data_IF_993282915541
#
_entry.id   IF_993282915541
#
_cell.length_a   1.000
_cell.length_b   1.000
_cell.length_c   1.000
_cell.angle_alpha   90.00
_cell.angle_beta   90.00
_cell.angle_gamma   90.00
#
_symmetry.space_group_name_H-M   'P 1'
#
loop_
_entity.id
_entity.type
_entity.pdbx_description
1 polymer ?
#
# COMPACT_ATOMS: atom_id res chain seq x y z
N UNK A 1 6.63 -2.16 14.64
CA UNK A 1 6.76 -0.60 13.69
C UNK A 1 5.54 0.16 13.71
N UNK A 2 5.33 1.39 13.77
CA UNK A 2 4.29 1.99 14.05
C UNK A 2 3.99 2.74 12.47
N UNK A 3 3.09 2.78 12.02
CA UNK A 3 2.34 3.30 10.64
C UNK A 3 1.58 4.10 10.93
N UNK A 4 1.83 5.17 11.73
CA UNK A 4 1.09 6.61 11.37
C UNK A 4 0.05 7.27 10.64
N UNK A 5 0.60 7.08 9.59
CA UNK A 5 -0.53 7.17 8.31
C UNK A 5 -1.03 6.16 7.30
N UNK A 6 -1.67 5.18 8.71
CA UNK A 6 -2.02 3.67 7.45
C UNK A 6 -3.51 4.46 7.09
N UNK A 7 -4.25 5.41 8.01
CA UNK A 7 -5.84 5.78 7.92
C UNK A 7 -6.01 6.51 7.17
N UNK A 8 -4.71 7.27 6.31
CA UNK A 8 -4.88 8.74 6.10
C UNK A 8 -4.71 7.90 4.18
N UNK A 9 -5.27 8.73 3.16
CA UNK A 9 -5.30 8.55 1.66
C UNK A 9 -3.87 8.77 1.38
N UNK A 10 -3.62 8.33 0.42
CA UNK A 10 -2.43 8.67 -0.49
C UNK A 10 -2.82 9.75 -1.06
N UNK A 11 -3.46 10.75 -1.63
CA UNK A 11 -3.90 11.97 -2.05
C UNK A 11 -4.40 12.98 -1.14
N UNK A 12 -4.36 12.66 0.06
CA UNK A 12 -4.48 13.59 1.30
C UNK A 12 -2.75 13.99 2.19
N UNK A 13 -2.16 13.06 2.01
CA UNK A 13 -0.68 12.80 2.44
C UNK A 13 -0.04 13.68 1.05
N UNK A 14 -0.49 13.52 -0.17
CA UNK A 14 0.34 14.26 -1.01
C UNK A 14 0.09 15.45 -0.75
N UNK A 15 -1.60 15.75 -1.27
CA UNK A 15 -2.10 17.30 -1.11
C UNK A 15 -1.33 18.37 0.32
N UNK A 16 -1.61 17.87 1.37
CA UNK A 16 -0.45 18.21 2.71
C UNK A 16 0.92 18.33 2.46
N UNK A 17 2.06 17.86 1.64
CA UNK A 17 3.00 17.64 1.63
C UNK A 17 3.37 18.59 0.45
N UNK A 18 1.97 19.34 -0.66
CA UNK A 18 2.22 20.22 -1.46
C UNK A 18 1.80 21.33 -0.96
N UNK A 19 0.82 21.33 0.11
CA UNK A 19 0.46 23.04 0.60
C UNK A 19 1.55 23.31 1.55
N UNK A 20 2.53 22.60 2.25
CA UNK A 20 3.54 22.75 3.40
C UNK A 20 5.08 23.30 2.12
N UNK A 21 4.63 22.51 0.69
CA UNK A 21 5.68 23.22 -0.05
C UNK A 21 7.28 21.56 0.81
N UNK A 22 6.33 20.60 1.26
CA UNK A 22 7.53 19.46 1.64
C UNK A 22 8.01 19.54 0.65
N UNK A 23 9.53 18.84 0.29
CA UNK A 23 10.14 17.86 -0.49
C UNK A 23 9.81 16.35 -0.39
N UNK A 24 9.09 15.85 -1.70
CA UNK A 24 8.71 14.47 -1.66
C UNK A 24 9.19 14.13 -3.13
N UNK A 25 9.24 12.90 -3.98
CA UNK A 25 9.89 12.16 -4.68
C UNK A 25 8.49 11.15 -5.57
N UNK A 26 8.26 11.65 -6.48
CA UNK A 26 7.01 10.87 -7.08
C UNK A 26 7.75 9.70 -8.31
N UNK A 27 8.94 9.51 -8.66
CA UNK A 27 9.35 8.91 -9.60
C UNK A 27 9.27 7.43 -8.91
N UNK A 28 9.29 6.33 -9.81
CA UNK A 28 9.44 5.38 -9.70
C UNK A 28 10.81 4.71 -9.15
N UNK A 29 11.53 3.80 -8.61
CA UNK A 29 12.70 3.28 -8.86
C UNK A 29 13.34 2.65 -9.96
N UNK A 30 14.07 3.31 -10.81
CA UNK A 30 14.92 2.45 -12.01
C UNK A 30 15.31 1.00 -11.72
N UNK A 31 15.30 0.94 -10.38
CA UNK A 31 16.52 -0.56 -10.57
C UNK A 31 15.48 -1.72 -9.95
N UNK A 32 13.92 -1.12 -9.42
CA UNK A 32 13.32 -2.15 -9.78
C UNK A 32 11.54 -1.73 -10.99
N UNK A 33 12.06 -2.14 -12.30
CA UNK A 33 10.95 -2.04 -13.13
C UNK A 33 9.97 -3.03 -12.98
N UNK A 34 10.40 -4.39 -12.96
CA UNK A 34 9.16 -5.32 -12.66
C UNK A 34 8.27 -5.05 -11.06
N UNK A 35 8.11 -4.41 -10.65
CA UNK A 35 7.91 -4.05 -9.24
C UNK A 35 6.12 -3.78 -9.62
N UNK A 36 5.14 -5.20 -9.68
CA UNK A 36 3.72 -5.29 -9.71
C UNK A 36 2.87 -4.19 -8.91
N UNK A 37 3.69 -2.99 -8.55
CA UNK A 37 2.55 -2.37 -7.49
C UNK A 37 1.91 -1.34 -8.50
N UNK A 38 2.56 -0.75 -9.78
CA UNK A 38 1.70 -0.18 -10.33
C UNK A 38 0.22 -0.79 -10.99
N UNK A 39 -0.36 -1.82 -11.78
CA UNK A 39 -1.15 -2.57 -11.53
C UNK A 39 -2.14 -2.37 -10.15
N UNK A 40 -1.84 -2.97 -8.93
CA UNK A 40 -2.93 -3.24 -8.02
C UNK A 40 -3.28 -1.26 -6.96
N UNK A 41 -2.10 -0.74 -7.61
CA UNK A 41 -2.67 0.54 -7.31
C UNK A 41 -3.24 1.82 -8.46
N UNK A 42 -3.87 1.16 -9.64
CA UNK A 42 -4.51 1.20 -10.45
C UNK A 42 -5.42 0.69 -10.23
N UNK A 43 -5.70 -0.67 -10.04
CA UNK A 43 -7.64 -1.56 -9.78
C UNK A 43 -7.85 -0.65 -8.05
N UNK A 44 -6.61 -0.28 -7.36
CA UNK A 44 -7.50 0.48 -6.19
C UNK A 44 -7.92 2.01 -6.65
N UNK A 45 -7.42 2.67 -7.75
CA UNK A 45 -8.08 3.81 -8.03
C UNK A 45 -9.47 3.83 -8.72
N UNK A 46 -9.55 2.77 -9.56
CA UNK A 46 -10.68 2.54 -10.23
C UNK A 46 -11.69 2.20 -8.86
N UNK A 47 -11.57 1.48 -8.03
CA UNK A 47 -12.35 0.83 -7.26
C UNK A 47 -12.84 2.40 -6.03
N UNK A 48 -11.91 3.11 -5.87
CA UNK A 48 -12.31 4.43 -5.43
C UNK A 48 -12.69 5.16 -6.31
N UNK A 49 -12.84 5.23 -7.36
CA UNK A 49 -13.82 5.75 -8.04
C UNK A 49 -15.44 5.65 -8.39
N UNK A 50 -15.26 4.12 -8.02
CA UNK A 50 -16.83 3.55 -7.75
C UNK A 50 -17.66 3.92 -6.55
N UNK A 51 -16.40 3.77 -5.25
CA UNK A 51 -17.06 4.13 -4.12
C UNK A 51 -15.85 4.55 -3.43
N UNK A 52 -15.58 5.45 -2.75
CA UNK A 52 -14.57 6.44 -2.13
C UNK A 52 -14.28 5.63 -0.96
N UNK A 53 -14.89 4.72 -0.32
CA UNK A 53 -14.75 4.40 0.72
C UNK A 53 -14.15 2.72 0.77
N UNK A 54 -13.77 2.26 -0.34
CA UNK A 54 -13.49 1.15 -0.82
C UNK A 54 -12.26 0.77 -0.18
N UNK A 55 -11.08 1.67 -0.31
CA UNK A 55 -9.50 1.33 0.47
C UNK A 55 -9.65 1.14 1.64
N UNK A 56 -10.14 1.93 2.39
CA UNK A 56 -10.92 1.93 3.91
C UNK A 56 -11.37 0.82 4.41
N UNK A 57 -12.15 0.42 3.83
CA UNK A 57 -13.40 -0.94 3.50
C UNK A 57 -12.27 -2.34 3.29
N UNK A 58 -11.40 -2.04 2.65
CA UNK A 58 -10.57 -3.46 2.41
C UNK A 58 -9.41 -3.37 3.54
N UNK A 59 -8.67 -2.41 4.12
CA UNK A 59 -7.69 -2.11 5.07
C UNK A 59 -8.42 -2.83 5.78
N UNK A 60 -10.28 -2.49 6.45
CA UNK A 60 -10.37 -3.13 7.65
C UNK A 60 -10.58 -4.59 7.56
N UNK A 61 -11.53 -5.04 6.45
CA UNK A 61 -11.33 -6.05 5.75
C UNK A 61 -10.10 -7.11 6.06
N UNK A 62 -9.12 -6.52 5.55
CA UNK A 62 -8.25 -7.35 5.52
C UNK A 62 -7.77 -7.62 7.20
N UNK A 63 -7.66 -7.02 7.94
CA UNK A 63 -7.35 -7.27 9.19
C UNK A 63 -8.08 -7.87 10.34
N UNK A 64 -9.41 -8.42 9.53
CA UNK A 64 -10.31 -9.45 10.40
C UNK A 64 -10.20 -10.78 9.70
N UNK A 65 -9.24 -10.46 8.28
CA UNK A 65 -9.51 -11.52 7.39
C UNK A 65 -8.20 -12.45 8.23
N UNK A 66 -8.64 -14.18 8.40
CA UNK A 66 -7.76 -15.11 8.92
C UNK A 66 -7.09 -16.05 8.19
N UNK A 67 -6.05 -15.29 7.85
CA UNK A 67 -5.16 -15.96 6.66
C UNK A 67 -4.91 -17.54 7.52
N UNK A 68 -5.09 -18.90 6.67
CA UNK A 68 -4.11 -19.75 7.53
C UNK A 68 -2.87 -19.53 6.89
N UNK A 69 -2.21 -19.95 7.86
CA UNK A 69 -0.70 -19.88 8.05
C UNK A 69 -0.37 -20.79 7.26
N UNK A 70 0.48 -21.09 5.91
CA UNK A 70 1.27 -21.69 5.33
C UNK A 70 2.10 -22.45 6.23
N UNK A 71 2.13 -24.38 5.84
CA UNK A 71 3.10 -24.93 7.05
C UNK A 71 4.33 -24.62 6.91
N UNK A 72 4.83 -23.31 7.71
CA UNK A 72 6.23 -23.60 7.73
C UNK A 72 6.86 -24.29 7.57
N UNK A 73 7.96 -24.25 6.14
CA UNK A 73 8.51 -25.26 5.59
C UNK A 73 9.86 -24.92 6.51
N UNK A 74 10.10 -25.86 7.56
CA UNK A 74 11.48 -25.86 7.99
C UNK A 74 12.50 -26.02 7.02
N UNK A 75 13.70 -25.15 7.09
CA UNK A 75 14.81 -24.60 6.30
C UNK A 75 14.69 -24.51 5.15
N UNK A 76 14.74 -23.15 4.93
CA UNK A 76 15.68 -22.35 4.04
C UNK A 76 14.94 -20.68 4.38
N UNK A 77 16.24 -20.40 4.74
CA UNK A 77 15.98 -18.25 4.81
C UNK A 77 16.02 -18.01 3.40
N UNK A 78 15.06 -17.54 3.51
CA UNK A 78 14.68 -16.88 1.91
C UNK A 78 13.88 -15.29 2.15
N UNK A 79 13.98 -13.89 2.23
CA UNK A 79 13.34 -12.91 2.46
C UNK A 79 13.56 -12.13 3.62
N UNK A 80 14.69 -11.61 3.91
CA UNK A 80 15.11 -10.55 4.29
C UNK A 80 14.98 -9.82 3.50
N UNK A 81 13.70 -8.80 4.03
CA UNK A 81 14.13 -7.54 3.84
C UNK A 81 14.26 -6.67 4.95
#
# INVERSE_FOLDING_TARGET
RLKPLRHSYEKEIVLYAHFLGLPYASTECLYAPQAFRGLPRGLLKELEATRSSSVAALGHSSRALRVASWPRAEGRGLGAC
#
